data_IF_906806104454
#
_entry.id   IF_906806104454
#
_cell.length_a   1.000
_cell.length_b   1.000
_cell.length_c   1.000
_cell.angle_alpha   90.00
_cell.angle_beta   90.00
_cell.angle_gamma   90.00
#
_symmetry.space_group_name_H-M   'P 1'
#
loop_
_entity.id
_entity.type
_entity.pdbx_description
1 polymer ?
#
# COMPACT_ATOMS: atom_id res chain seq x y z
N UNK A 1 10.07 -3.45 22.67
CA UNK A 1 8.68 -2.93 23.01
C UNK A 1 8.21 -4.56 22.72
N UNK A 2 6.94 -4.77 23.37
CA UNK A 2 6.24 -5.89 22.18
C UNK A 2 4.90 -5.45 22.26
N UNK A 3 4.99 -5.55 20.47
CA UNK A 3 3.99 -4.88 19.82
C UNK A 3 3.02 -5.55 19.33
N UNK A 4 1.68 -5.65 19.72
CA UNK A 4 0.88 -6.31 19.11
C UNK A 4 0.28 -5.59 17.67
N UNK A 5 0.31 -6.20 16.46
CA UNK A 5 0.18 -5.90 15.12
C UNK A 5 -1.89 -6.52 14.73
N UNK A 6 -2.71 -5.86 14.98
CA UNK A 6 -3.96 -6.33 14.53
C UNK A 6 -4.39 -6.10 13.03
N UNK A 7 -4.90 -7.06 12.53
CA UNK A 7 -5.24 -7.08 11.26
C UNK A 7 -6.62 -8.17 10.55
N UNK A 8 -7.57 -7.91 9.55
CA UNK A 8 -8.16 -8.42 9.36
C UNK A 8 -8.05 -8.90 7.70
N UNK A 9 -6.35 -8.75 7.49
CA UNK A 9 -5.95 -8.41 6.18
C UNK A 9 -4.20 -9.30 6.27
N UNK A 10 -4.04 -10.72 6.07
CA UNK A 10 -2.36 -10.99 6.62
C UNK A 10 -2.09 -11.84 5.11
N UNK A 11 -0.65 -12.39 5.31
CA UNK A 11 -0.31 -13.66 4.39
C UNK A 11 -1.30 -14.83 4.55
N UNK A 12 -1.24 -15.47 3.73
CA UNK A 12 -0.32 -15.50 2.39
C UNK A 12 -1.13 -14.14 1.29
N UNK A 13 -2.22 -13.50 1.53
CA UNK A 13 -3.10 -12.90 0.67
C UNK A 13 -1.56 -11.75 0.24
N UNK A 14 -1.78 -11.09 -1.13
CA UNK A 14 -0.94 -10.29 -1.66
C UNK A 14 -1.53 -8.74 -1.94
N UNK A 15 -1.47 -8.11 -0.58
CA UNK A 15 -1.97 -6.52 -1.29
C UNK A 15 -0.94 -5.62 -0.70
N UNK A 16 -1.21 -4.05 -0.66
CA UNK A 16 0.42 -3.17 0.04
C UNK A 16 -0.31 -3.14 1.35
N UNK A 17 -1.13 -3.14 2.47
CA UNK A 17 -1.83 -3.56 3.52
C UNK A 17 -0.40 -4.71 3.91
N UNK A 18 -0.99 -6.19 3.61
CA UNK A 18 0.28 -7.20 3.73
C UNK A 18 1.60 -6.61 3.59
N UNK A 19 2.09 -6.03 2.38
CA UNK A 19 3.42 -5.80 2.41
C UNK A 19 3.95 -5.10 3.40
N UNK A 20 3.09 -3.75 3.64
CA UNK A 20 3.27 -2.76 5.18
C UNK A 20 3.55 -3.50 6.16
N UNK A 21 2.89 -4.43 6.71
CA UNK A 21 3.05 -5.13 7.80
C UNK A 21 3.81 -6.01 7.93
N UNK A 22 4.47 -6.81 7.02
CA UNK A 22 5.47 -7.52 7.21
C UNK A 22 6.87 -6.95 6.74
N UNK A 23 6.70 -5.60 5.93
CA UNK A 23 7.82 -5.01 6.13
C UNK A 23 8.66 -4.53 7.81
N UNK A 24 7.40 -3.90 8.24
CA UNK A 24 7.59 -3.00 9.68
C UNK A 24 7.97 -4.28 10.38
N UNK A 25 7.06 -5.17 10.36
CA UNK A 25 7.05 -6.53 11.26
C UNK A 25 8.87 -6.61 11.45
N UNK A 26 9.72 -7.15 10.17
CA UNK A 26 11.11 -7.36 9.87
C UNK A 26 11.99 -6.36 10.70
N UNK A 27 11.29 -5.40 9.94
CA UNK A 27 12.31 -3.97 10.58
C UNK A 27 11.80 -3.98 11.96
N UNK A 28 10.78 -3.98 12.84
CA UNK A 28 11.06 -3.76 14.33
C UNK A 28 11.26 -4.97 14.92
N UNK A 29 11.70 -6.22 14.30
CA UNK A 29 12.12 -7.42 14.96
C UNK A 29 13.60 -7.09 15.06
N UNK A 30 14.23 -6.61 13.68
CA UNK A 30 15.29 -6.43 13.23
C UNK A 30 16.39 -5.30 14.44
N UNK A 31 15.31 -4.36 15.21
CA UNK A 31 15.59 -3.26 15.89
C UNK A 31 15.62 -4.10 17.45
N UNK A 32 15.29 -5.59 17.39
CA UNK A 32 15.18 -5.36 19.01
C UNK A 32 13.64 -5.53 19.51
N UNK A 33 12.76 -5.15 18.87
CA UNK A 33 11.22 -5.49 19.74
C UNK A 33 10.85 -6.75 19.09
N UNK A 34 9.91 -7.16 20.29
CA UNK A 34 9.01 -8.16 20.39
C UNK A 34 8.21 -8.01 19.32
N UNK A 35 7.34 -8.38 17.79
CA UNK A 35 6.02 -7.90 17.36
C UNK A 35 5.47 -9.34 17.55
N UNK A 36 3.91 -9.13 17.68
CA UNK A 36 2.75 -10.59 18.13
C UNK A 36 1.59 -9.88 16.29
N UNK A 37 1.42 -10.72 15.81
CA UNK A 37 0.35 -10.73 14.65
C UNK A 37 -0.84 -11.64 14.92
N UNK A 38 -1.89 -10.57 14.84
CA UNK A 38 -3.12 -11.14 15.03
C UNK A 38 -4.17 -11.20 13.72
N UNK A 39 -3.62 -12.30 13.26
CA UNK A 39 -4.76 -12.26 11.72
C UNK A 39 -5.53 -13.31 11.59
N UNK A 40 -6.72 -12.86 10.36
CA UNK A 40 -7.47 -14.40 10.19
C UNK A 40 -6.83 -15.53 9.88
N UNK A 41 -6.94 -16.69 10.50
CA UNK A 41 -7.05 -18.09 9.35
C UNK A 41 -6.72 -17.93 8.02
N UNK A 42 -5.76 -18.19 6.99
CA UNK A 42 -5.94 -18.83 5.77
C UNK A 42 -6.36 -20.72 5.76
N UNK A 43 -6.32 -20.42 4.21
CA UNK A 43 -6.44 -22.02 4.30
C UNK A 43 -5.13 -22.81 3.97
N UNK A 44 -4.28 -21.89 3.76
CA UNK A 44 -2.68 -22.82 4.41
C UNK A 44 -1.90 -21.09 4.95
N UNK A 45 -0.82 -21.14 5.83
CA UNK A 45 -0.23 -20.78 5.92
C UNK A 45 1.00 -21.08 6.59
N UNK A 46 2.56 -20.19 6.66
CA UNK A 46 3.51 -20.48 7.21
C UNK A 46 3.36 -19.54 7.63
N UNK A 47 3.63 -19.54 9.25
CA UNK A 47 3.53 -18.59 10.27
C UNK A 47 4.62 -18.92 11.22
N UNK A 48 5.11 -17.90 11.85
CA UNK A 48 6.24 -17.55 13.51
C UNK A 48 5.56 -18.19 14.14
N UNK A 49 6.15 -18.06 15.52
CA UNK A 49 5.50 -18.71 17.00
C UNK A 49 4.83 -17.36 17.46
N UNK A 50 4.47 -16.12 16.37
CA UNK A 50 4.00 -15.01 17.15
C UNK A 50 3.27 -14.40 16.45
N UNK A 51 2.92 -15.13 15.35
CA UNK A 51 1.29 -15.30 14.94
C UNK A 51 -0.08 -15.97 15.13
N UNK A 52 -0.80 -15.51 15.59
CA UNK A 52 -1.94 -15.88 16.32
C UNK A 52 -2.96 -15.47 15.48
N UNK A 53 -4.02 -16.75 14.69
CA UNK A 53 -5.03 -16.80 13.90
C UNK A 53 -6.28 -17.04 14.70
N UNK A 54 -6.76 -16.40 14.07
CA UNK A 54 -8.77 -15.99 14.20
C UNK A 54 -9.11 -16.88 12.95
N UNK A 55 -10.14 -17.79 13.64
CA UNK A 55 -11.06 -18.47 12.68
C UNK A 55 -11.96 -17.26 11.88
N UNK A 56 -11.46 -17.79 10.54
CA UNK A 56 -12.28 -16.70 9.49
C UNK A 56 -12.89 -17.88 8.07
N UNK A 57 -14.12 -16.67 7.19
CA UNK A 57 -14.65 -17.37 6.32
C UNK A 57 -14.16 -17.29 5.14
N UNK A 58 -14.43 -17.37 4.28
CA UNK A 58 -13.96 -16.28 2.81
C UNK A 58 -15.28 -15.25 2.66
N UNK A 59 -15.27 -14.34 2.05
CA UNK A 59 -16.28 -13.47 1.89
C UNK A 59 -16.59 -13.90 0.56
N UNK A 60 -18.15 -14.17 0.39
CA UNK A 60 -18.84 -14.57 -0.73
C UNK A 60 -18.37 -13.47 -1.86
N UNK A 61 -18.50 -12.42 -1.98
CA UNK A 61 -18.55 -11.76 -3.12
C UNK A 61 -16.80 -10.79 -3.34
N UNK A 62 -15.39 -11.16 -2.66
CA UNK A 62 -14.34 -11.17 -3.12
C UNK A 62 -13.53 -12.23 -1.86
N UNK A 63 -13.38 -13.46 -2.49
CA UNK A 63 -13.19 -15.03 -1.75
C UNK A 63 -11.79 -14.41 -1.04
N UNK A 64 -10.47 -13.62 -1.95
CA UNK A 64 -10.01 -13.33 -1.37
C UNK A 64 -9.72 -12.48 0.07
N UNK A 65 -10.67 -11.66 0.47
CA UNK A 65 -11.07 -11.41 1.88
C UNK A 65 -11.60 -12.23 2.51
N UNK A 66 -11.01 -12.11 3.93
CA UNK A 66 -11.62 -13.06 5.09
C UNK A 66 -12.71 -11.93 5.73
N UNK A 67 -13.47 -12.85 6.37
CA UNK A 67 -14.37 -12.52 7.74
C UNK A 67 -14.01 -13.21 9.02
N UNK A 68 -13.06 -12.37 9.74
CA UNK A 68 -12.20 -13.19 10.62
C UNK A 68 -14.05 -13.02 12.05
N UNK A 69 -13.60 -13.96 13.19
CA UNK A 69 -14.50 -14.06 14.09
C UNK A 69 -13.83 -13.39 15.18
N UNK A 70 -14.84 -12.15 15.86
CA UNK A 70 -14.45 -10.92 16.71
C UNK A 70 -14.19 -12.20 17.78
N UNK A 71 -13.68 -13.28 17.94
CA UNK A 71 -13.36 -13.65 19.54
C UNK A 71 -12.19 -14.87 18.87
N UNK A 72 -10.92 -15.09 19.41
CA UNK A 72 -10.35 -16.33 19.37
C UNK A 72 -9.52 -16.40 21.25
N UNK A 73 -9.92 -17.69 21.38
CA UNK A 73 -9.82 -18.31 22.86
C UNK A 73 -7.73 -18.75 22.67
N UNK A 74 -7.63 -18.56 21.83
CA UNK A 74 -6.13 -18.68 21.72
C UNK A 74 -5.45 -17.43 21.41
N UNK A 75 -6.26 -16.32 21.08
CA UNK A 75 -5.60 -14.72 20.74
C UNK A 75 -5.88 -14.30 22.52
N UNK A 76 -6.62 -15.10 23.64
CA UNK A 76 -6.95 -14.44 24.74
C UNK A 76 -5.70 -15.07 25.89
N UNK A 77 -5.21 -16.19 25.21
CA UNK A 77 -4.21 -16.95 26.09
C UNK A 77 -2.78 -16.71 26.07
N UNK A 78 -2.99 -15.73 24.73
CA UNK A 78 -1.29 -15.51 24.47
C UNK A 78 -1.24 -14.23 25.01
N UNK A 79 -2.07 -13.10 24.95
CA UNK A 79 -2.52 -11.88 25.87
C UNK A 79 -2.36 -11.56 26.77
N UNK A 80 -3.08 -13.33 27.68
CA UNK A 80 -2.92 -13.29 29.37
C UNK A 80 -1.69 -13.51 29.59
N UNK A 81 -0.63 -14.10 28.34
CA UNK A 81 0.60 -14.69 28.67
C UNK A 81 1.87 -13.34 28.11
N UNK A 82 1.55 -12.50 27.44
CA UNK A 82 2.20 -11.27 26.71
C UNK A 82 1.43 -9.91 27.25
N UNK A 83 2.02 -9.10 28.31
CA UNK A 83 2.28 -7.73 28.46
C UNK A 83 2.95 -7.02 27.25
N UNK A 84 1.88 -6.88 26.41
CA UNK A 84 2.04 -5.40 24.78
C UNK A 84 2.36 -4.42 26.04
N UNK A 85 2.97 -3.48 25.20
CA UNK A 85 3.25 -2.36 25.71
C UNK A 85 2.19 -1.19 24.67
N UNK A 86 1.75 -1.78 23.22
CA UNK A 86 1.54 -0.95 22.34
C UNK A 86 0.59 -1.87 21.52
N UNK A 87 -0.86 -1.45 21.12
CA UNK A 87 -1.32 -2.28 20.14
C UNK A 87 -1.61 -1.65 18.98
N UNK A 88 -1.48 -2.32 17.75
CA UNK A 88 -0.88 -1.20 16.18
C UNK A 88 -2.42 -1.96 15.09
N UNK A 89 -3.17 -1.24 15.27
CA UNK A 89 -4.28 -1.73 13.73
C UNK A 89 -3.87 -1.60 12.88
N UNK A 90 -4.32 -2.39 11.65
CA UNK A 90 -3.67 -2.31 10.37
C UNK A 90 -5.62 -1.83 9.68
N UNK A 91 -6.65 -2.34 10.05
CA UNK A 91 -8.14 -2.62 9.91
C UNK A 91 -8.97 -2.02 10.76
N UNK A 92 -9.89 -1.16 10.65
CA UNK A 92 -11.01 -0.67 11.28
C UNK A 92 -12.13 -2.06 11.78
N UNK A 93 -11.73 -3.19 11.45
CA UNK A 93 -12.68 -4.21 11.20
C UNK A 93 -12.76 -5.08 12.45
N UNK A 94 -12.88 -6.75 12.70
CA UNK A 94 -13.24 -7.61 13.58
C UNK A 94 -11.93 -7.99 14.58
N UNK A 95 -10.86 -7.52 13.91
CA UNK A 95 -9.21 -8.27 14.45
C UNK A 95 -8.59 -6.79 15.08
N UNK A 96 -9.08 -5.34 14.01
CA UNK A 96 -9.02 -3.92 14.51
C UNK A 96 -9.78 -3.67 16.02
N UNK A 97 -11.16 -3.59 15.84
CA UNK A 97 -11.67 -3.56 17.09
C UNK A 97 -11.53 -4.47 17.92
N UNK A 98 -11.38 -5.91 17.94
CA UNK A 98 -10.56 -6.33 18.69
C UNK A 98 -9.54 -5.56 19.72
N UNK A 99 -8.34 -5.67 18.80
CA UNK A 99 -7.30 -5.04 19.05
C UNK A 99 -7.67 -3.52 20.32
N UNK A 100 -8.73 -2.66 19.69
CA UNK A 100 -9.30 -1.78 20.32
C UNK A 100 -9.44 -2.10 22.02
N UNK A 101 -10.27 -3.33 21.89
CA UNK A 101 -10.49 -3.97 23.55
C UNK A 101 -9.68 -4.51 24.36
N UNK A 102 -8.62 -4.95 23.76
CA UNK A 102 -7.47 -5.61 23.73
C UNK A 102 -6.97 -3.91 25.04
N UNK A 103 -6.36 -2.86 24.02
CA UNK A 103 -5.74 -1.66 24.50
C UNK A 103 -6.48 -0.96 25.40
N UNK A 104 -7.65 -0.84 25.63
CA UNK A 104 -8.45 -0.42 27.03
C UNK A 104 -8.68 -1.26 27.90
N UNK A 105 -8.30 -2.71 27.60
CA UNK A 105 -8.47 -3.59 29.22
C UNK A 105 -7.25 -3.50 29.99
N UNK A 106 -6.06 -3.24 28.79
CA UNK A 106 -4.84 -3.54 29.50
C UNK A 106 -4.32 -1.62 29.51
N UNK A 107 -5.10 -0.88 29.24
CA UNK A 107 -4.58 0.43 29.54
C UNK A 107 -3.40 1.16 28.99
N UNK A 108 -3.39 0.31 27.36
CA UNK A 108 -2.02 0.42 26.46
C UNK A 108 -2.43 1.25 25.14
N UNK A 109 -1.55 2.19 25.03
CA UNK A 109 -1.93 3.06 23.63
C UNK A 109 -2.41 1.97 22.38
N UNK A 110 -3.30 2.25 21.95
CA UNK A 110 -3.33 2.06 20.51
C UNK A 110 -3.75 3.15 19.17
N UNK A 111 -2.84 2.61 18.65
CA UNK A 111 -2.30 3.20 17.39
C UNK A 111 -2.75 2.45 15.75
N UNK A 112 -3.51 3.44 15.09
CA UNK A 112 -3.57 2.81 13.47
C UNK A 112 -3.47 3.41 12.46
N UNK A 113 -3.28 2.30 11.77
CA UNK A 113 -2.31 2.78 10.52
C UNK A 113 -3.67 2.95 9.31
N UNK A 114 -4.15 4.27 8.71
CA UNK A 114 -5.24 4.20 7.90
C UNK A 114 -4.71 4.18 6.53
N UNK A 115 -4.62 2.67 6.09
CA UNK A 115 -4.19 1.85 4.75
C UNK A 115 -4.94 2.17 4.00
N UNK A 116 -6.39 2.39 4.14
CA UNK A 116 -7.98 1.97 2.96
C UNK A 116 -8.20 3.45 2.68
N UNK A 117 -8.54 4.46 1.82
CA UNK A 117 -9.76 5.45 1.91
C UNK A 117 -11.40 4.70 1.81
N UNK A 118 -12.11 4.27 2.46
CA UNK A 118 -12.85 3.11 2.53
C UNK A 118 -13.80 4.24 1.94
N UNK A 119 -14.24 5.04 2.25
CA UNK A 119 -15.40 6.47 1.30
C UNK A 119 -14.85 6.59 -0.37
N UNK A 120 -13.65 6.42 -0.77
CA UNK A 120 -13.42 6.18 -1.85
C UNK A 120 -13.82 5.07 -2.85
N UNK A 121 -13.84 4.11 -1.67
CA UNK A 121 -14.29 3.12 -2.01
C UNK A 121 -15.88 2.27 -2.26
N UNK A 122 -16.70 3.13 -1.39
CA UNK A 122 -17.73 2.82 -0.89
C UNK A 122 -18.87 2.68 -2.33
N UNK A 123 -18.58 3.76 -3.67
CA UNK A 123 -18.94 3.80 -4.62
C UNK A 123 -18.83 2.56 -5.86
N UNK A 124 -18.30 1.66 -5.47
CA UNK A 124 -18.18 0.20 -6.04
C UNK A 124 -19.36 -0.82 -5.55
N UNK A 125 -20.13 -0.53 -4.41
CA UNK A 125 -21.27 -0.82 -3.62
C UNK A 125 -22.38 -0.10 -3.96
N UNK A 126 -22.78 0.95 -3.74
CA UNK A 126 -24.02 2.12 -3.95
C UNK A 126 -23.56 3.62 -4.12
N UNK A 127 -23.59 3.77 -4.95
CA UNK A 127 -23.00 5.43 -5.46
C UNK A 127 -23.89 6.60 -4.73
N UNK A 128 -23.78 6.72 -3.72
CA UNK A 128 -24.78 7.93 -3.18
C UNK A 128 -23.81 8.75 -2.22
N UNK A 129 -24.07 10.18 -2.30
CA UNK A 129 -23.39 11.03 -1.70
C UNK A 129 -23.96 10.55 -0.01
N UNK A 130 -24.51 10.04 0.59
CA UNK A 130 -24.95 9.83 1.55
C UNK A 130 -24.24 8.51 2.08
N UNK A 131 -24.21 7.52 1.35
CA UNK A 131 -23.38 6.27 1.93
C UNK A 131 -21.85 6.99 2.34
N UNK A 132 -21.39 7.09 1.13
CA UNK A 132 -19.91 8.34 1.13
C UNK A 132 -19.88 9.30 2.58
N UNK A 133 -20.60 10.14 2.93
CA UNK A 133 -20.60 10.84 4.44
C UNK A 133 -21.25 9.73 4.93
N UNK A 134 -21.22 8.87 4.97
CA UNK A 134 -21.84 8.23 6.21
C UNK A 134 -20.63 7.13 6.58
N UNK A 135 -19.84 7.14 5.27
CA UNK A 135 -18.06 6.26 5.10
C UNK A 135 -17.23 6.78 6.02
N UNK A 136 -17.35 8.32 5.45
CA UNK A 136 -16.20 9.54 6.54
C UNK A 136 -16.79 9.40 7.82
N UNK A 137 -18.17 9.38 8.51
CA UNK A 137 -18.48 9.53 9.41
C UNK A 137 -17.86 8.52 10.34
N UNK A 138 -18.24 7.35 10.34
CA UNK A 138 -17.44 5.68 10.81
C UNK A 138 -15.96 6.18 10.90
N UNK A 139 -15.36 6.14 9.92
CA UNK A 139 -13.81 6.47 9.78
C UNK A 139 -13.37 7.13 11.09
N UNK A 140 -14.16 8.39 10.39
CA UNK A 140 -13.79 9.66 11.84
C UNK A 140 -13.89 9.13 13.28
N UNK A 141 -15.53 8.01 13.69
CA UNK A 141 -15.41 7.96 14.77
C UNK A 141 -14.60 6.89 15.34
N UNK A 142 -14.33 5.96 14.03
CA UNK A 142 -13.68 5.38 14.49
C UNK A 142 -11.57 5.16 14.87
N UNK A 143 -11.29 6.31 14.21
CA UNK A 143 -10.09 7.52 14.55
C UNK A 143 -9.72 7.89 15.74
N UNK A 144 -11.11 8.81 15.83
CA UNK A 144 -11.08 9.68 17.14
C UNK A 144 -11.19 8.51 18.35
N UNK A 145 -11.20 6.87 18.36
CA UNK A 145 -11.18 6.14 19.40
C UNK A 145 -9.26 5.50 19.91
N UNK A 146 -8.59 6.44 18.66
CA UNK A 146 -7.17 5.68 19.10
C UNK A 146 -6.30 6.99 19.43
N UNK A 147 -5.32 6.38 20.27
CA UNK A 147 -4.30 7.45 20.69
C UNK A 147 -3.60 8.31 19.74
N UNK A 148 -3.56 8.13 18.32
CA UNK A 148 -3.11 8.41 17.47
C UNK A 148 -3.06 7.33 16.42
N UNK A 149 -3.04 7.81 14.97
CA UNK A 149 -3.09 7.45 13.71
C UNK A 149 -1.86 7.84 12.83
N UNK A 150 -1.14 6.44 11.91
CA UNK A 150 -0.41 6.43 11.17
C UNK A 150 -1.08 6.88 9.53
N UNK A 151 -0.85 7.98 8.81
CA UNK A 151 -1.16 8.28 7.94
C UNK A 151 -0.08 8.00 6.66
N UNK A 152 -0.17 7.09 5.61
CA UNK A 152 0.95 6.61 4.56
C UNK A 152 1.12 7.82 3.90
N UNK A 153 0.56 8.73 3.74
CA UNK A 153 1.13 9.85 2.89
C UNK A 153 0.00 11.51 3.42
N UNK A 154 0.77 12.32 3.06
CA UNK A 154 0.30 13.53 2.86
C UNK A 154 -1.49 13.60 2.36
N UNK A 155 -1.89 12.56 1.21
CA UNK A 155 -3.18 12.73 0.60
C UNK A 155 -4.20 12.17 1.97
N UNK A 156 -3.62 11.36 2.85
CA UNK A 156 -4.14 10.41 3.46
C UNK A 156 -4.30 11.38 4.44
N UNK A 157 -3.26 11.60 5.46
CA UNK A 157 -3.51 13.25 6.29
C UNK A 157 -4.48 14.03 6.24
N UNK A 158 -4.79 14.65 4.80
CA UNK A 158 -5.58 15.87 4.50
C UNK A 158 -6.94 15.30 4.39
N UNK A 159 -7.30 13.91 3.84
CA UNK A 159 -8.68 13.39 4.14
C UNK A 159 -9.42 13.04 5.02
N UNK A 160 -8.56 12.59 6.32
CA UNK A 160 -8.63 12.57 7.64
C UNK A 160 -9.03 13.78 8.49
N UNK A 161 -8.05 14.84 8.59
CA UNK A 161 -8.12 16.16 8.35
C UNK A 161 -9.24 16.80 8.06
N UNK A 162 -9.33 16.85 6.48
CA UNK A 162 -11.41 17.02 6.13
C UNK A 162 -12.43 16.53 6.74
N UNK A 163 -12.18 15.36 6.72
CA UNK A 163 -13.25 14.78 7.67
C UNK A 163 -13.64 14.67 9.53
N UNK A 164 -12.47 16.07 9.70
CA UNK A 164 -12.63 16.26 11.09
C UNK A 164 -12.18 15.42 12.27
N UNK A 165 -11.09 14.43 12.09
CA UNK A 165 -10.42 13.89 12.65
C UNK A 165 -9.74 14.29 13.48
N UNK A 166 -9.34 14.55 14.99
CA UNK A 166 -8.76 15.69 15.82
C UNK A 166 -7.47 15.01 16.95
N UNK A 167 -7.30 13.58 16.61
CA UNK A 167 -6.37 12.97 17.10
C UNK A 167 -5.02 13.55 16.63
N UNK A 168 -3.63 13.18 17.27
CA UNK A 168 -2.80 13.05 16.51
C UNK A 168 -2.66 12.28 15.31
N UNK A 169 -1.88 12.80 13.79
CA UNK A 169 -1.86 12.05 12.85
C UNK A 169 -0.56 12.07 13.09
N UNK A 170 0.92 10.91 12.44
CA UNK A 170 1.78 11.05 11.76
C UNK A 170 1.73 10.72 10.73
N UNK A 171 3.09 11.48 9.45
CA UNK A 171 2.72 10.93 8.43
C UNK A 171 3.84 9.82 8.28
N UNK A 172 3.35 8.72 8.18
CA UNK A 172 5.08 7.28 8.26
C UNK A 172 4.60 6.48 6.62
N UNK A 173 5.29 7.01 5.62
CA UNK A 173 4.85 5.95 4.63
C UNK A 173 5.45 4.53 5.29
N UNK A 174 4.64 3.23 4.00
CA UNK A 174 5.64 1.92 4.38
C UNK A 174 6.86 2.37 3.77
N UNK A 175 7.58 1.99 4.44
CA UNK A 175 9.32 1.94 3.66
C UNK A 175 9.42 1.28 2.97
N UNK A 176 10.33 1.11 1.82
CA UNK A 176 11.01 0.44 0.77
C UNK A 176 12.14 -0.15 0.90
N UNK A 177 12.48 -1.75 1.14
CA UNK A 177 13.47 -2.01 1.01
C UNK A 177 14.59 -1.96 -0.49
N UNK A 178 15.22 -1.16 0.24
CA UNK A 178 15.91 -0.47 -1.17
C UNK A 178 16.98 -1.91 -1.47
N UNK A 179 17.84 -2.32 -0.34
CA UNK A 179 18.48 -3.19 -0.57
C UNK A 179 18.23 -4.11 -1.66
N UNK A 180 16.95 -4.78 -2.05
CA UNK A 180 16.33 -5.85 -2.39
C UNK A 180 16.29 -5.36 -3.87
N UNK A 181 16.03 -3.49 -4.19
CA UNK A 181 15.81 -3.46 -5.28
C UNK A 181 17.29 -2.55 -5.92
N UNK A 182 18.73 -2.66 -5.41
CA UNK A 182 19.52 -2.16 -6.32
C UNK A 182 19.98 -2.96 -6.63
N UNK A 183 19.79 -4.58 -6.83
CA UNK A 183 20.77 -5.49 -7.80
C UNK A 183 19.93 -6.65 -8.04
N UNK A 184 19.44 -6.92 -9.15
CA UNK A 184 18.86 -7.60 -10.26
C UNK A 184 20.18 -8.58 -10.44
N UNK A 185 19.59 -10.03 -10.48
CA UNK A 185 19.87 -10.82 -11.42
C UNK A 185 19.83 -11.09 -12.69
N UNK A 186 21.20 -11.32 -13.62
CA UNK A 186 21.12 -10.88 -14.76
C UNK A 186 20.66 -11.70 -15.58
N UNK A 187 20.34 -12.83 -15.35
CA UNK A 187 19.73 -14.05 -15.82
C UNK A 187 18.32 -13.90 -15.86
N UNK A 188 17.86 -13.98 -14.89
CA UNK A 188 16.16 -13.51 -14.80
C UNK A 188 15.83 -12.12 -15.47
N UNK A 189 16.25 -10.92 -15.53
CA UNK A 189 16.43 -10.21 -16.47
C UNK A 189 16.40 -10.39 -17.58
N UNK A 190 17.05 -11.29 -18.47
CA UNK A 190 17.54 -11.54 -19.56
C UNK A 190 15.80 -12.36 -20.12
N UNK A 191 15.61 -13.06 -19.29
CA UNK A 191 14.69 -14.43 -19.13
C UNK A 191 13.15 -13.48 -19.58
N UNK A 192 13.21 -12.38 -18.50
CA UNK A 192 11.62 -11.49 -19.00
C UNK A 192 12.12 -11.21 -19.72
N UNK A 193 12.95 -10.34 -20.18
CA UNK A 193 13.21 -9.29 -21.63
C UNK A 193 12.55 -10.77 -22.86
N UNK A 194 13.14 -11.60 -23.02
CA UNK A 194 12.78 -12.42 -23.65
C UNK A 194 11.11 -12.95 -23.96
N UNK A 195 10.78 -13.49 -22.62
CA UNK A 195 8.75 -13.28 -22.34
C UNK A 195 8.02 -12.22 -22.47
N UNK A 196 8.75 -10.91 -22.29
CA UNK A 196 8.04 -9.47 -22.26
C UNK A 196 8.14 -9.36 -24.33
N UNK A 197 9.44 -10.32 -24.98
CA UNK A 197 9.32 -9.55 -26.50
C UNK A 197 9.85 -8.43 -26.78
N UNK A 198 10.72 -7.69 -25.89
CA UNK A 198 11.49 -6.67 -25.62
C UNK A 198 12.58 -6.75 -27.15
N UNK A 199 12.75 -6.20 -27.58
CA UNK A 199 13.45 -5.89 -28.62
C UNK A 199 15.02 -5.06 -28.31
N UNK A 200 16.00 -5.41 -29.27
CA UNK A 200 16.90 -4.25 -29.17
C UNK A 200 16.88 -3.00 -29.44
N UNK A 201 17.49 -1.86 -28.58
CA UNK A 201 16.58 -0.60 -28.94
C UNK A 201 15.32 -0.14 -28.88
N UNK A 202 14.24 -0.80 -28.31
CA UNK A 202 13.00 -0.73 -27.60
C UNK A 202 13.22 0.42 -26.37
N UNK A 203 12.71 1.11 -26.03
CA UNK A 203 12.48 1.40 -24.78
C UNK A 203 11.48 1.40 -23.77
N UNK A 204 11.43 0.56 -23.11
CA UNK A 204 10.62 0.12 -22.22
C UNK A 204 9.71 0.87 -21.03
N UNK A 205 9.06 1.14 -21.00
CA UNK A 205 7.86 1.70 -19.64
C UNK A 205 7.24 0.44 -19.25
N UNK A 206 7.50 0.15 -17.75
CA UNK A 206 6.89 0.04 -16.51
C UNK A 206 5.93 0.17 -15.95
N UNK A 207 4.72 -0.64 -16.27
CA UNK A 207 3.15 -0.67 -15.12
C UNK A 207 3.26 -1.47 -13.89
N UNK A 208 3.47 -1.51 -12.54
CA UNK A 208 3.25 -2.96 -11.68
C UNK A 208 1.92 -2.70 -10.76
N UNK A 209 1.27 -3.66 -10.87
CA UNK A 209 0.32 -3.38 -9.75
C UNK A 209 -1.15 -4.13 -10.13
N UNK A 210 -2.21 -4.79 -9.49
CA UNK A 210 -3.53 -5.23 -9.70
C UNK A 210 -3.95 -4.54 -10.89
N UNK A 211 -4.33 -5.52 -11.59
CA UNK A 211 -5.57 -5.01 -13.37
C UNK A 211 -7.09 -4.25 -12.62
N UNK A 212 -6.87 -3.52 -12.16
CA UNK A 212 -8.52 -2.84 -11.68
C UNK A 212 -8.55 -2.10 -12.61
N UNK A 213 -10.37 -1.36 -12.92
CA UNK A 213 -9.88 -0.12 -13.05
C UNK A 213 -9.78 1.15 -12.25
N UNK A 214 -9.58 0.78 -11.08
CA UNK A 214 -8.51 2.12 -10.09
C UNK A 214 -7.40 2.45 -10.70
N UNK A 215 -6.68 1.64 -10.94
CA UNK A 215 -5.39 1.27 -11.52
C UNK A 215 -5.34 2.48 -13.41
N UNK A 216 -6.14 2.66 -13.68
CA UNK A 216 -6.29 3.58 -14.76
C UNK A 216 -5.62 2.95 -15.52
N UNK A 217 -4.94 1.52 -16.18
CA UNK A 217 -3.74 1.03 -17.30
C UNK A 217 -4.50 1.79 -18.59
N UNK A 218 -5.28 1.83 -18.54
CA UNK A 218 -6.21 2.50 -20.30
C UNK A 218 -5.75 3.96 -20.66
N UNK A 219 -5.55 4.24 -19.42
CA UNK A 219 -4.78 5.95 -19.89
C UNK A 219 -3.40 5.53 -20.42
N UNK A 220 -2.93 5.00 -19.86
CA UNK A 220 -1.21 3.86 -19.99
C UNK A 220 -1.44 3.73 -21.35
N UNK A 221 -2.16 3.00 -21.69
CA UNK A 221 -1.92 2.53 -23.62
C UNK A 221 -2.68 3.90 -24.27
N UNK A 222 -3.73 4.92 -23.91
CA UNK A 222 -3.78 5.41 -24.80
C UNK A 222 -2.40 6.25 -24.98
N UNK A 223 -1.88 6.72 -24.09
CA UNK A 223 -0.37 7.30 -24.28
C UNK A 223 0.42 6.75 -24.65
N UNK A 224 0.55 5.40 -24.45
CA UNK A 224 1.40 4.79 -25.76
C UNK A 224 0.86 4.78 -27.36
N UNK A 225 -0.51 5.03 -27.76
CA UNK A 225 -0.72 5.22 -28.78
C UNK A 225 -0.86 6.64 -29.35
N UNK A 226 -0.37 7.52 -28.74
CA UNK A 226 -0.69 8.88 -28.36
C UNK A 226 1.25 9.02 -28.78
N UNK A 227 2.41 8.40 -28.20
CA UNK A 227 3.07 8.42 -28.12
C UNK A 227 4.00 8.67 -29.75
N UNK A 228 4.89 9.76 -30.32
CA UNK A 228 5.58 9.67 -31.34
C UNK A 228 6.88 8.85 -31.57
N UNK A 229 7.00 7.91 -30.14
CA UNK A 229 8.38 7.06 -30.32
C UNK A 229 7.93 5.55 -31.17
N UNK A 230 8.34 5.66 -32.18
CA UNK A 230 8.43 4.59 -32.64
C UNK A 230 8.68 2.93 -32.27
N UNK A 231 9.41 2.74 -31.17
CA UNK A 231 10.21 1.56 -30.98
C UNK A 231 9.80 1.92 -29.05
N UNK A 232 8.86 2.45 -28.63
CA UNK A 232 8.33 2.45 -27.18
C UNK A 232 7.64 0.94 -26.92
N UNK A 233 7.60 0.70 -25.76
CA UNK A 233 6.94 -0.84 -25.34
C UNK A 233 6.55 -0.43 -23.61
N UNK A 234 5.29 -0.96 -23.90
CA UNK A 234 4.71 -0.51 -22.27
C UNK A 234 4.22 -2.21 -21.47
N UNK A 235 5.61 -2.28 -20.37
CA UNK A 235 4.83 -3.90 -19.94
C UNK A 235 4.30 -3.92 -18.99
N UNK A 236 3.51 -4.68 -19.22
CA UNK A 236 2.26 -4.41 -17.57
C UNK A 236 2.27 -5.75 -16.41
N UNK A 237 2.54 -5.62 -15.46
CA UNK A 237 3.31 -6.41 -14.82
C UNK A 237 2.13 -6.11 -13.73
N UNK A 238 1.22 -7.46 -14.03
CA UNK A 238 0.23 -7.53 -12.90
C UNK A 238 -0.81 -8.48 -13.20
N UNK A 239 -1.92 -9.05 -12.47
CA UNK A 239 -3.20 -9.36 -13.46
C UNK A 239 -4.37 -8.73 -12.58
N UNK A 240 -5.75 -9.17 -12.54
CA UNK A 240 -7.04 -8.70 -12.28
C UNK A 240 -8.13 -8.46 -13.03
N UNK A 241 -9.17 -8.07 -12.86
CA UNK A 241 -10.67 -8.50 -13.66
C UNK A 241 -10.59 -7.15 -15.04
N UNK A 242 -9.80 -6.57 -15.22
CA UNK A 242 -9.48 -5.49 -16.12
C UNK A 242 -8.99 -6.20 -16.98
N UNK A 243 -8.26 -7.43 -16.93
CA UNK A 243 -7.04 -7.53 -17.86
C UNK A 243 -7.78 -7.76 -19.71
N UNK A 244 -8.45 -8.27 -19.76
CA UNK A 244 -9.50 -8.70 -20.86
C UNK A 244 -9.68 -7.59 -21.51
N UNK A 245 -10.52 -6.65 -21.20
CA UNK A 245 -10.85 -5.54 -21.47
C UNK A 245 -9.68 -4.57 -21.98
N UNK A 246 -8.33 -4.71 -20.92
CA UNK A 246 -7.00 -4.22 -21.53
C UNK A 246 -6.38 -4.69 -22.86
N UNK A 247 -6.73 -5.96 -22.73
CA UNK A 247 -6.15 -6.46 -23.86
C UNK A 247 -6.81 -6.16 -25.23
N UNK A 248 -8.61 -6.10 -25.16
CA UNK A 248 -9.14 -5.12 -26.09
C UNK A 248 -8.60 -4.12 -26.65
N UNK A 249 -8.38 -3.34 -25.75
CA UNK A 249 -8.50 -2.02 -25.80
C UNK A 249 -7.11 -2.12 -26.81
N UNK A 250 -5.97 -2.53 -26.58
CA UNK A 250 -4.46 -2.61 -26.89
C UNK A 250 -4.94 -3.09 -28.27
N UNK A 251 -5.91 -4.06 -29.09
CA UNK A 251 -5.90 -4.13 -30.18
C UNK A 251 -6.84 -3.44 -31.09
N UNK A 252 -7.63 -2.59 -30.28
CA UNK A 252 -8.81 -1.72 -31.00
C UNK A 252 -7.96 -0.56 -31.31
N UNK A 253 -6.86 -0.11 -30.44
CA UNK A 253 -5.80 0.86 -30.50
C UNK A 253 -4.69 0.53 -31.77
N UNK A 254 -4.73 -0.49 -31.78
CA UNK A 254 -3.72 -0.95 -33.04
C UNK A 254 -2.21 -0.78 -32.23
N UNK A 255 -2.13 -1.20 -31.17
CA UNK A 255 -0.91 -1.06 -30.43
C UNK A 255 -0.39 -2.59 -29.80
N UNK A 256 -1.08 -3.73 -30.14
CA UNK A 256 -0.63 -4.60 -29.30
C UNK A 256 1.10 -5.55 -29.76
N UNK A 257 1.52 -5.50 -30.29
CA UNK A 257 2.89 -5.43 -30.87
C UNK A 257 3.88 -4.38 -29.95
N UNK A 258 2.95 -3.57 -29.08
CA UNK A 258 3.71 -2.39 -28.67
C UNK A 258 3.67 -2.74 -26.98
N UNK A 259 2.94 -3.18 -26.75
CA UNK A 259 2.53 -3.89 -25.35
C UNK A 259 2.79 -5.30 -25.38
N UNK A 260 3.05 -5.49 -23.45
CA UNK A 260 3.46 -6.94 -23.13
C UNK A 260 2.38 -7.16 -21.58
N UNK A 261 1.63 -7.89 -21.83
CA UNK A 261 1.12 -8.41 -20.58
C UNK A 261 1.89 -9.55 -19.80
N UNK A 262 2.54 -9.34 -18.89
CA UNK A 262 3.31 -10.18 -17.91
C UNK A 262 2.56 -10.83 -17.31
N UNK A 263 1.75 -10.45 -16.80
CA UNK A 263 1.02 -11.59 -15.36
C UNK A 263 1.84 -11.12 -14.05
N UNK A 264 1.39 -11.82 -13.23
CA UNK A 264 1.87 -11.25 -11.37
C UNK A 264 3.29 -11.43 -12.10
N UNK A 265 4.07 -10.53 -11.33
CA UNK A 265 5.26 -11.00 -11.18
C UNK A 265 5.64 -11.01 -9.94
N UNK A 266 7.14 -11.85 -8.93
CA UNK A 266 7.06 -11.85 -7.46
C UNK A 266 8.22 -11.77 -7.30
N UNK A 267 8.70 -11.89 -6.10
CA UNK A 267 10.38 -12.19 -6.02
C UNK A 267 11.36 -11.70 -7.03
N UNK A 268 12.33 -12.21 -7.29
CA UNK A 268 13.64 -11.54 -7.96
C UNK A 268 12.30 -10.94 -9.62
N UNK A 269 11.70 -11.83 -10.02
CA UNK A 269 10.86 -11.54 -11.23
C UNK A 269 10.59 -9.62 -11.61
N UNK A 270 10.26 -9.56 -10.54
CA UNK A 270 9.28 -8.26 -9.62
C UNK A 270 10.81 -7.06 -9.81
N UNK A 271 11.85 -7.43 -9.27
CA UNK A 271 12.74 -6.83 -9.32
C UNK A 271 13.44 -6.85 -10.77
N UNK A 272 13.67 -8.17 -11.54
CA UNK A 272 13.64 -8.12 -13.05
C UNK A 272 13.22 -6.90 -13.72
N UNK A 273 11.85 -6.53 -13.53
CA UNK A 273 10.56 -6.17 -14.05
C UNK A 273 11.59 -4.73 -14.30
N UNK A 274 12.06 -4.15 -12.93
CA UNK A 274 11.97 -2.80 -12.51
C UNK A 274 13.32 -2.95 -13.66
N UNK A 275 14.23 -3.10 -13.33
CA UNK A 275 15.27 -3.11 -13.89
C UNK A 275 15.29 -3.06 -15.38
N UNK A 276 14.53 -3.76 -16.13
CA UNK A 276 14.52 -3.92 -17.39
C UNK A 276 14.10 -2.33 -18.15
N UNK A 277 12.93 -2.20 -17.40
CA UNK A 277 12.71 -0.61 -17.76
C UNK A 277 13.29 0.57 -17.84
N UNK A 278 13.15 1.61 -18.88
CA UNK A 278 13.89 2.97 -18.69
C UNK A 278 13.30 4.03 -17.80
N UNK A 279 11.23 3.86 -17.59
CA UNK A 279 10.73 4.72 -16.85
C UNK A 279 10.15 3.63 -15.88
N UNK A 280 9.19 4.06 -15.15
CA UNK A 280 7.98 3.63 -14.33
C UNK A 280 7.04 4.42 -14.86
N UNK A 281 5.48 4.15 -15.63
CA UNK A 281 4.39 4.49 -15.82
C UNK A 281 3.33 4.36 -14.60
N UNK A 282 2.64 5.48 -14.01
CA UNK A 282 1.55 5.59 -13.08
C UNK A 282 0.91 6.50 -13.64
N UNK A 283 -1.04 6.23 -13.51
CA UNK A 283 -1.76 6.70 -13.69
C UNK A 283 -2.86 6.60 -12.95
N UNK A 284 -2.96 5.58 -11.61
CA UNK A 284 -3.98 5.22 -10.50
C UNK A 284 -3.94 6.91 -9.91
N UNK A 285 -5.28 7.20 -9.51
CA UNK A 285 -5.43 8.52 -8.53
C UNK A 285 -5.86 8.06 -6.96
N UNK A 286 -6.53 7.06 -6.77
CA UNK A 286 -6.82 6.05 -5.87
C UNK A 286 -5.70 5.64 -4.83
N UNK A 287 -4.78 5.85 -4.91
CA UNK A 287 -3.53 5.33 -4.13
C UNK A 287 -3.52 5.52 -3.05
N UNK A 288 -3.64 5.49 -1.67
CA UNK A 288 -2.80 6.18 -0.54
C UNK A 288 -1.30 6.06 -0.20
N UNK A 289 -0.73 5.27 -1.07
CA UNK A 289 0.56 5.92 -1.23
C UNK A 289 1.26 5.78 -1.98
N UNK A 290 0.98 3.98 -3.24
CA UNK A 290 1.76 3.74 -4.06
C UNK A 290 2.88 3.38 -3.73
N UNK A 291 2.85 2.00 -3.18
CA UNK A 291 4.30 1.29 -3.08
C UNK A 291 5.02 1.33 -3.94
N UNK A 292 4.65 0.37 -5.24
CA UNK A 292 5.02 0.52 -6.81
C UNK A 292 6.15 1.51 -6.86
N UNK A 293 5.52 2.79 -6.92
CA UNK A 293 6.47 4.41 -7.14
C UNK A 293 7.90 4.09 -6.14
N UNK A 294 7.70 3.53 -5.03
CA UNK A 294 9.07 3.44 -4.43
C UNK A 294 9.89 2.81 -4.62
N UNK A 295 9.50 1.49 -4.79
CA UNK A 295 10.50 0.39 -5.39
C UNK A 295 10.66 0.48 -6.90
N UNK A 296 10.21 0.98 -8.17
CA UNK A 296 10.29 1.56 -9.04
C UNK A 296 11.56 2.67 -8.93
N UNK A 297 11.97 3.80 -8.11
CA UNK A 297 12.83 4.89 -7.55
C UNK A 297 14.00 4.00 -7.05
N UNK A 298 13.53 3.43 -6.17
CA UNK A 298 15.03 2.40 -5.39
C UNK A 298 15.35 1.90 -6.67
N UNK A 299 14.94 0.98 -7.29
CA UNK A 299 15.34 0.34 -8.72
C UNK A 299 16.15 1.52 -9.61
N UNK A 300 16.01 3.09 -9.44
CA UNK A 300 16.68 3.62 -10.46
C UNK A 300 15.61 4.30 -11.49
N UNK A 301 14.54 4.00 -11.26
CA UNK A 301 13.34 4.14 -12.53
C UNK A 301 12.88 5.92 -12.02
N UNK A 302 13.04 6.55 -13.06
CA UNK A 302 12.24 7.94 -13.09
C UNK A 302 10.43 7.53 -13.34
N UNK A 303 10.17 8.11 -12.59
CA UNK A 303 8.74 7.58 -12.96
C UNK A 303 8.06 8.99 -13.62
N UNK A 304 6.89 8.24 -14.33
CA UNK A 304 6.00 9.36 -15.20
C UNK A 304 4.61 8.88 -14.82
N UNK A 305 3.54 9.84 -13.90
CA UNK A 305 2.61 9.87 -13.60
C UNK A 305 1.56 11.13 -13.41
N UNK A 306 0.43 10.78 -13.46
CA UNK A 306 -0.75 11.86 -13.33
C UNK A 306 -0.45 12.24 -12.16
N UNK A 307 -0.95 13.44 -11.43
CA UNK A 307 -1.45 14.58 -10.79
C UNK A 307 -1.54 13.96 -9.55
N UNK A 308 -1.24 13.12 -8.30
CA UNK A 308 -1.98 12.97 -7.16
C UNK A 308 -1.51 12.85 -5.82
N UNK A 309 -1.75 13.47 -5.13
CA UNK A 309 -0.88 13.62 -3.46
C UNK A 309 0.00 12.89 -3.28
N UNK A 310 -0.39 11.27 -3.31
CA UNK A 310 0.05 10.11 -2.50
C UNK A 310 1.45 10.31 -3.87
N UNK A 311 1.46 11.04 -4.96
CA UNK A 311 2.49 10.89 -6.11
C UNK A 311 3.48 11.52 -5.52
N UNK A 312 2.95 12.94 -5.22
CA UNK A 312 3.85 14.00 -4.89
C UNK A 312 4.64 13.85 -3.53
N UNK A 313 4.57 12.76 -3.24
CA UNK A 313 5.25 12.42 -1.62
C UNK A 313 6.43 11.95 -2.03
N UNK A 314 6.13 11.30 -3.11
CA UNK A 314 8.00 10.10 -3.49
C UNK A 314 7.84 11.09 -4.91
N UNK A 315 7.25 11.69 -5.82
CA UNK A 315 7.59 11.95 -7.12
C UNK A 315 8.03 13.49 -7.09
N UNK A 316 9.22 14.02 -7.09
CA UNK A 316 9.53 15.62 -7.26
C UNK A 316 9.62 16.39 -9.39
N UNK A 317 8.37 16.79 -9.63
CA UNK A 317 8.23 16.89 -10.80
C UNK A 317 9.71 17.65 -11.48
N UNK A 318 10.15 17.32 -12.32
CA UNK A 318 11.19 18.03 -13.34
C UNK A 318 12.63 17.40 -12.34
N UNK A 319 12.47 16.09 -11.97
CA UNK A 319 13.91 16.16 -11.15
C UNK A 319 14.05 14.45 -10.69
N UNK A 320 12.80 13.91 -10.07
CA UNK A 320 12.79 12.34 -9.98
C UNK A 320 11.68 11.54 -11.07
N UNK A 321 10.89 12.36 -12.05
CA UNK A 321 10.13 12.17 -12.71
C UNK A 321 9.40 13.47 -13.02
N UNK A 322 8.05 13.09 -13.93
CA UNK A 322 7.47 14.04 -14.87
C UNK A 322 5.72 13.60 -14.08
N UNK A 323 5.29 14.71 -13.54
CA UNK A 323 4.17 14.72 -13.20
C UNK A 323 2.93 15.65 -14.42
N UNK A 324 2.13 14.84 -14.66
CA UNK A 324 1.40 15.13 -15.79
C UNK A 324 -0.55 15.41 -15.34
N UNK A 325 -0.80 16.76 -15.97
CA UNK A 325 -2.19 16.54 -16.14
C UNK A 325 -3.19 15.17 -16.87
N UNK A 326 -3.93 14.53 -16.27
CA UNK A 326 -4.58 13.48 -16.21
C UNK A 326 -4.91 13.35 -17.58
N UNK A 327 -4.30 13.37 -18.74
CA UNK A 327 -4.61 13.05 -20.59
C UNK A 327 -3.84 12.51 -21.00
N UNK A 328 -4.28 11.31 -21.80
CA UNK A 328 -3.13 10.31 -22.44
C UNK A 328 -2.36 11.29 -23.46
N UNK A 329 -2.48 12.57 -23.92
CA UNK A 329 -1.65 13.42 -24.83
C UNK A 329 -0.41 13.49 -23.86
N UNK A 330 -1.06 14.04 -22.71
CA UNK A 330 0.21 14.81 -21.56
C UNK A 330 1.08 13.81 -21.06
N UNK A 331 0.31 12.90 -20.93
CA UNK A 331 1.70 11.19 -20.38
C UNK A 331 2.05 11.01 -21.78
N UNK A 332 1.49 11.19 -23.28
CA UNK A 332 2.39 10.51 -24.12
C UNK A 332 3.69 11.52 -24.25
N UNK A 333 3.39 12.95 -24.44
CA UNK A 333 4.24 13.90 -24.27
C UNK A 333 5.49 13.85 -23.59
N UNK A 334 5.50 13.29 -22.34
CA UNK A 334 6.18 13.15 -20.87
C UNK A 334 6.67 11.82 -21.38
N UNK A 335 6.14 11.07 -22.34
CA UNK A 335 6.82 9.31 -22.32
C UNK A 335 8.11 9.82 -23.34
N UNK A 336 7.47 10.51 -24.40
CA UNK A 336 8.57 11.31 -25.11
C UNK A 336 9.37 11.97 -25.04
N UNK A 337 9.94 12.64 -24.26
CA UNK A 337 10.15 13.33 -23.62
C UNK A 337 11.40 13.15 -22.81
N UNK A 338 10.84 12.34 -21.89
CA UNK A 338 11.80 11.42 -21.03
C UNK A 338 12.67 10.60 -21.46
N UNK A 339 11.70 9.67 -22.45
CA UNK A 339 12.57 8.60 -23.27
C UNK A 339 13.14 8.53 -24.45
N UNK A 340 13.45 9.61 -24.96
CA UNK A 340 13.95 10.76 -26.24
C UNK A 340 15.14 11.45 -25.52
N UNK A 341 15.42 11.58 -24.18
CA UNK A 341 16.69 12.18 -23.66
C UNK A 341 17.50 11.72 -22.83
N UNK A 342 18.02 10.52 -23.47
CA UNK A 342 18.99 9.54 -22.42
C UNK A 342 20.10 10.83 -20.92
N UNK A 343 20.13 11.44 -21.36
CA UNK A 343 21.36 12.20 -20.46
C UNK A 343 20.06 12.73 -19.03
N UNK A 344 19.19 13.59 -19.48
CA UNK A 344 18.06 13.91 -18.59
C UNK A 344 17.11 12.52 -17.82
N UNK A 345 17.10 11.49 -18.63
CA UNK A 345 16.82 10.11 -18.28
C UNK A 345 17.82 9.70 -17.00
N UNK A 346 19.19 9.61 -17.27
CA UNK A 346 19.61 9.37 -16.26
C UNK A 346 19.96 10.13 -14.92
N UNK A 347 19.91 11.39 -15.17
CA UNK A 347 20.05 12.72 -14.01
C UNK A 347 18.80 12.44 -13.16
N UNK A 348 17.51 12.08 -13.69
CA UNK A 348 16.46 11.42 -13.13
C UNK A 348 16.32 10.46 -12.78
N UNK A 349 16.90 9.05 -13.35
CA UNK A 349 17.16 7.87 -12.27
C UNK A 349 18.48 7.86 -11.05
N UNK A 350 19.13 8.62 -10.81
CA UNK A 350 20.25 9.00 -10.14
C UNK A 350 19.22 9.81 -8.73
N UNK A 351 18.39 10.76 -9.33
CA UNK A 351 17.47 11.56 -8.57
C UNK A 351 16.52 10.62 -8.00
N UNK A 352 15.93 9.84 -8.28
CA UNK A 352 15.11 8.79 -8.20
C UNK A 352 15.33 7.97 -6.97
N UNK A 353 16.48 7.23 -7.17
CA UNK A 353 17.40 6.52 -6.50
C UNK A 353 17.91 6.80 -5.11
N UNK A 354 18.44 7.96 -5.36
CA UNK A 354 18.52 8.87 -4.33
C UNK A 354 17.68 9.52 -2.71
N UNK A 355 16.26 9.86 -3.88
CA UNK A 355 14.86 10.01 -2.94
C UNK A 355 14.71 8.76 -2.50
N UNK A 356 14.59 7.79 -3.00
CA UNK A 356 13.87 6.14 -2.41
C UNK A 356 14.47 5.99 -1.34
N UNK A 357 16.05 6.31 -1.26
CA UNK A 357 16.59 6.27 0.17
C UNK A 357 16.08 7.22 1.34
N UNK A 358 15.43 8.19 1.28
CA UNK A 358 14.74 8.72 2.38
C UNK A 358 13.02 8.00 2.65
N UNK A 359 12.83 6.90 2.36
CA UNK A 359 11.27 6.14 1.85
C UNK A 359 12.29 4.49 2.36
N UNK A 360 13.49 4.28 3.00
CA UNK A 360 13.71 3.22 3.28
C UNK A 360 12.85 2.65 4.44
N UNK A 361 12.98 1.36 4.04
CA UNK A 361 12.22 0.49 5.74
C UNK A 361 12.95 0.82 7.02
N UNK A 362 14.51 1.13 7.21
CA UNK A 362 14.92 1.08 8.23
C UNK A 362 14.42 2.65 8.97
N UNK A 363 14.44 3.39 7.93
CA UNK A 363 14.58 5.02 8.17
C UNK A 363 12.43 4.78 8.67
N UNK A 364 11.77 4.52 8.10
CA UNK A 364 10.57 4.73 8.65
C UNK A 364 10.10 3.99 9.49
N UNK A 365 10.94 2.07 9.89
CA UNK A 365 10.84 2.00 10.86
C UNK A 365 11.35 2.26 12.56
N UNK A 366 12.28 3.23 12.04
CA UNK A 366 12.91 4.27 12.98
C UNK A 366 11.66 5.28 13.09
N UNK A 367 11.15 5.99 12.54
CA UNK A 367 10.20 7.00 13.02
C UNK A 367 8.62 6.18 13.59
N UNK A 368 8.73 4.97 13.26
CA UNK A 368 7.57 4.46 13.39
C UNK A 368 7.33 3.72 15.30
N UNK A 369 8.95 3.42 15.32
CA UNK A 369 9.36 3.41 17.04
C UNK A 369 8.94 4.71 17.71
N UNK A 370 9.61 5.78 17.33
CA UNK A 370 9.54 7.10 17.74
C UNK A 370 8.23 7.48 18.52
N UNK A 371 7.46 7.22 17.29
CA UNK A 371 5.91 7.21 17.70
C UNK A 371 5.42 6.18 18.44
N UNK A 372 5.60 5.36 18.26
CA UNK A 372 5.31 4.15 19.38
C UNK A 372 5.35 5.02 21.02
N UNK A 373 6.90 5.08 21.02
CA UNK A 373 7.54 5.35 22.58
C UNK A 373 6.89 6.86 22.84
N UNK A 374 6.17 7.97 21.69
CA UNK A 374 5.64 8.87 22.10
C UNK A 374 4.92 8.76 22.96
N UNK A 375 3.69 7.88 22.07
CA UNK A 375 2.30 7.40 22.22
C UNK A 375 2.10 6.53 23.60
N UNK A 376 3.18 5.67 23.79
CA UNK A 376 3.36 5.58 25.09
C UNK A 376 3.78 6.11 26.07
N UNK A 377 4.46 7.09 25.98
CA UNK A 377 4.91 8.18 27.36
C UNK A 377 3.50 9.31 27.25
N UNK A 378 2.94 9.43 26.47
CA UNK A 378 1.81 10.51 26.33
C UNK A 378 0.07 9.84 26.50
N UNK A 379 0.22 8.31 27.20
CA UNK A 379 -1.05 7.86 26.87
C UNK A 379 -1.67 7.86 28.06
N UNK A 380 -2.65 8.14 28.11
CA UNK A 380 -4.01 8.58 29.48
C UNK A 380 -5.21 8.49 29.10
N UNK A 381 -5.21 6.75 29.92
CA UNK A 381 -6.00 5.52 29.89
C UNK A 381 -7.81 6.78 29.96
N UNK A 382 -8.63 6.41 28.91
CA UNK A 382 -9.81 7.37 28.62
C UNK A 382 -10.60 5.99 29.78
N UNK A 383 -11.23 7.29 30.82
CA UNK A 383 -12.10 6.53 31.74
C UNK A 383 -13.31 5.95 31.12
N UNK A 384 -13.01 5.03 31.24
CA UNK A 384 -14.28 4.14 31.21
C UNK A 384 -15.83 4.69 31.27
N UNK A 385 -16.67 5.32 31.35
CA UNK A 385 -17.60 5.63 32.00
C UNK A 385 -18.09 5.09 32.53
N UNK A 386 -18.69 4.88 33.65
CA UNK A 386 -19.36 3.49 34.20
C UNK A 386 -20.38 3.28 33.60
N UNK A 387 -20.65 2.40 33.43
CA UNK A 387 -22.19 1.30 33.38
C UNK A 387 -23.28 1.91 34.03
N UNK A 388 -24.04 2.28 33.06
CA UNK A 388 -25.20 3.01 33.91
C UNK A 388 -25.71 1.87 34.51
N UNK A 389 -25.77 2.07 35.72
CA UNK A 389 -26.57 1.44 37.26
C UNK A 389 -27.92 1.16 36.36
N UNK A 390 -28.73 0.39 36.22
CA UNK A 390 -29.76 -0.57 36.25
C UNK A 390 -30.11 0.21 37.54
N UNK A 391 -31.46 0.73 37.72
CA UNK A 391 -32.64 0.92 39.09
C UNK A 391 -32.33 -0.43 39.52
N UNK A 392 -32.05 -0.40 40.80
CA UNK A 392 -32.52 -1.65 41.96
C UNK A 392 -33.44 -1.72 41.93
N UNK A 393 -34.70 -2.93 41.45
CA UNK A 393 -35.12 -3.50 42.38
C UNK A 393 -35.20 -3.41 43.55
N UNK A 394 -36.25 -2.64 44.12
CA UNK A 394 -36.75 -2.25 45.29
C UNK A 394 -37.27 -3.88 45.75
N UNK A 395 -36.85 -4.42 46.37
CA UNK A 395 -37.68 -5.54 47.51
C UNK A 395 -38.23 -4.96 48.48
#
# INVERSE_FOLDING_TARGET
>A
MRIGFFTDTYTPQINGVVTSICLFKQALIERGHEVYVFAPTPEHADDDERTVRFHSLPFVFQPEMRLASPFSMEALRVLDAVDLDIVHSHDPFAIGLFGLNVARRHKIPYVHTYHTLYPEYVHYVWETRLTQKLAERLSREFCEQCSSIIAPSTKVERYLRSWGVTVPIDIIATGVDTERYSTVNPTRMAALAEKAGLKPKERALLFMGRLGKEKNVELLLRAVWHSHLPNIRLLVGGDGPHRVYLESLAAELGISDRVSFMGYLQGEDAVAAYHLADAFAFASTTETQGLVIGEAMAAGLPVISVEDHAVEDFVINGRTGLVTPGRAEDLAAAFDELLGDEPRRAAFAMAAQSRAASFSIERQAERLEHHYEHAIATHRPRRIFPRLALPGRRT
#
